data_IF_285839261581
#
_entry.id   IF_285839261581
#
_cell.length_a   1.000
_cell.length_b   1.000
_cell.length_c   1.000
_cell.angle_alpha   90.00
_cell.angle_beta   90.00
_cell.angle_gamma   90.00
#
_symmetry.space_group_name_H-M   'P 1'
#
loop_
_entity.id
_entity.type
_entity.pdbx_description
1 polymer ?
#
# COMPACT_ATOMS: atom_id res chain seq x y z
N UNK A 1 9.96 -1.51 4.35
CA UNK A 1 10.35 -1.47 3.12
C UNK A 1 9.78 -0.55 2.70
N UNK A 2 10.18 0.00 1.23
CA UNK A 2 9.55 1.32 0.26
C UNK A 2 8.41 0.84 -0.21
N UNK A 3 7.97 1.88 -0.49
CA UNK A 3 6.08 1.95 -1.26
C UNK A 3 6.40 0.55 -2.71
N UNK A 4 7.17 0.99 -3.42
CA UNK A 4 7.20 -0.07 -4.62
C UNK A 4 7.40 -1.15 -4.42
N UNK A 5 7.97 -1.71 -3.34
CA UNK A 5 8.18 -3.17 -3.17
C UNK A 5 7.07 -3.55 -2.21
N UNK A 6 6.46 -2.58 -1.57
CA UNK A 6 5.03 -2.80 -1.13
C UNK A 6 3.90 -3.24 -2.15
N UNK A 7 4.20 -2.46 -2.89
CA UNK A 7 3.10 -2.70 -4.33
C UNK A 7 3.17 -4.13 -4.73
N UNK A 8 4.43 -4.31 -5.11
CA UNK A 8 5.02 -5.20 -5.60
C UNK A 8 4.60 -6.90 -4.93
N UNK A 9 4.31 -6.64 -3.54
CA UNK A 9 3.60 -7.55 -2.79
C UNK A 9 2.17 -7.84 -2.82
N UNK A 10 1.61 -6.70 -2.47
CA UNK A 10 -0.12 -6.53 -2.62
C UNK A 10 -0.41 -7.52 -4.63
N UNK A 11 0.24 -7.19 -5.09
CA UNK A 11 0.17 -7.51 -6.52
C UNK A 11 0.22 -8.70 -6.37
N UNK A 12 0.97 -10.25 -5.51
CA UNK A 12 0.41 -10.90 -5.60
C UNK A 12 -0.87 -11.51 -4.60
N UNK A 13 -1.46 -10.84 -4.24
CA UNK A 13 -2.31 -11.32 -3.49
C UNK A 13 -2.57 -10.77 -1.69
N UNK A 14 -1.55 -10.23 -1.41
CA UNK A 14 -1.26 -9.57 -0.22
C UNK A 14 -1.49 -8.57 0.16
N UNK A 15 -1.68 -8.12 1.61
CA UNK A 15 -1.88 -6.82 1.78
C UNK A 15 -0.62 -6.38 2.73
N UNK A 16 -0.52 -5.04 2.68
CA UNK A 16 1.08 -4.25 3.28
C UNK A 16 0.06 -2.89 4.30
N UNK A 17 0.71 -2.78 4.81
CA UNK A 17 0.75 -1.10 5.74
C UNK A 17 1.85 -0.48 5.94
N UNK A 18 1.78 0.60 5.88
CA UNK A 18 2.69 1.99 6.69
C UNK A 18 2.82 1.55 8.02
N UNK A 19 4.00 1.42 8.30
CA UNK A 19 4.05 1.05 9.90
C UNK A 19 3.63 2.19 11.13
N UNK A 20 3.39 3.19 10.65
CA UNK A 20 2.24 4.70 11.15
C UNK A 20 0.83 4.28 10.97
N UNK A 21 0.30 3.17 10.38
CA UNK A 21 -1.25 2.92 10.51
C UNK A 21 -1.64 2.17 11.69
N UNK A 22 -2.88 2.14 12.12
CA UNK A 22 -3.27 1.23 12.75
C UNK A 22 -3.54 0.19 12.14
N UNK A 23 -3.85 -1.07 13.14
CA UNK A 23 -3.85 -2.56 13.14
C UNK A 23 -5.27 -2.62 12.27
N UNK A 24 -6.24 -1.76 11.94
CA UNK A 24 -7.08 -1.66 10.87
C UNK A 24 -7.10 -1.27 9.54
N UNK A 25 -5.79 -0.42 9.14
CA UNK A 25 -5.51 0.45 8.26
C UNK A 25 -4.28 -0.42 7.25
N UNK A 26 -4.97 -0.71 5.60
CA UNK A 26 -3.77 -1.61 4.97
C UNK A 26 -4.32 -1.01 3.47
N UNK A 27 -2.97 -1.14 2.63
CA UNK A 27 -3.41 -1.11 1.49
C UNK A 27 -3.55 -2.48 0.44
N UNK A 28 -4.43 -2.97 -0.57
CA UNK A 28 -4.39 -3.92 -1.66
C UNK A 28 -3.94 -3.75 -3.14
N UNK A 29 -4.17 -4.96 -3.76
CA UNK A 29 -4.14 -4.76 -5.25
C UNK A 29 -5.79 -4.90 -5.85
N UNK A 30 -6.50 -4.53 -6.40
CA UNK A 30 -7.72 -4.51 -7.15
C UNK A 30 -6.82 -4.96 -8.35
N UNK A 31 -7.10 -5.96 -8.81
CA UNK A 31 -6.82 -6.44 -10.18
C UNK A 31 -7.49 -6.38 -11.07
N UNK A 32 -8.97 -6.20 -10.67
CA UNK A 32 -9.52 -5.80 -12.37
C UNK A 32 -9.77 -4.44 -12.39
N UNK A 33 -9.23 -3.78 -11.52
CA UNK A 33 -9.34 -2.10 -11.73
C UNK A 33 -7.90 -1.46 -12.22
N UNK A 34 -6.45 -2.45 -11.68
CA UNK A 34 -5.63 -2.38 -11.73
C UNK A 34 -5.19 -0.85 -10.96
N UNK A 35 -5.05 -1.15 -9.61
CA UNK A 35 -5.27 -0.15 -8.81
C UNK A 35 -4.65 -0.56 -7.30
N UNK A 36 -3.96 0.31 -6.99
CA UNK A 36 -4.10 0.13 -5.28
C UNK A 36 -5.16 0.99 -4.43
N UNK A 37 -5.60 -0.07 -4.03
CA UNK A 37 -7.06 0.41 -2.99
C UNK A 37 -6.28 0.23 -1.51
N UNK A 38 -6.90 1.81 -0.31
CA UNK A 38 -6.72 1.45 0.68
C UNK A 38 -7.88 0.43 1.57
N UNK A 39 -7.89 0.09 3.06
CA UNK A 39 -9.38 -0.59 3.48
C UNK A 39 -10.51 -0.25 3.06
N UNK A 40 -10.96 0.92 2.93
CA UNK A 40 -11.90 1.71 2.57
C UNK A 40 -12.15 1.37 1.15
N UNK A 41 -11.62 1.01 -0.04
CA UNK A 41 -11.81 0.45 -1.27
C UNK A 41 -11.40 1.96 -1.70
N UNK A 42 -10.81 3.26 -0.84
CA UNK A 42 -10.78 4.79 -2.01
C UNK A 42 -8.98 4.23 -2.85
N UNK A 43 -9.29 5.13 -3.94
CA UNK A 43 -7.85 4.86 -4.48
C UNK A 43 -6.39 5.27 -4.07
N UNK A 44 -5.31 4.88 -4.13
CA UNK A 44 -4.40 4.87 -3.47
C UNK A 44 -3.45 5.98 -4.85
N UNK A 45 -3.20 7.71 -4.61
CA UNK A 45 -2.14 7.94 -5.44
C UNK A 45 -0.92 7.77 -5.24
N UNK A 46 -0.30 6.67 -5.47
CA UNK A 46 0.63 6.08 -5.46
C UNK A 46 2.36 7.38 -5.70
N UNK A 47 1.71 7.81 -6.91
CA UNK A 47 2.78 8.84 -7.24
C UNK A 47 2.73 9.79 -5.98
N UNK A 48 2.30 10.33 -5.15
CA UNK A 48 2.07 11.66 -4.05
C UNK A 48 2.25 10.48 -2.85
N UNK A 49 2.69 9.32 -2.96
CA UNK A 49 3.53 8.33 -1.84
C UNK A 49 4.52 8.33 -2.43
N UNK A 50 5.31 7.93 -3.02
CA UNK A 50 6.49 7.98 -3.70
C UNK A 50 7.17 9.05 -3.46
N UNK A 51 6.64 10.13 -3.83
CA UNK A 51 7.16 11.42 -3.42
C UNK A 51 7.43 12.36 -1.96
N UNK A 52 6.77 11.62 -1.01
CA UNK A 52 6.76 11.89 0.17
C UNK A 52 7.78 11.19 1.22
N UNK A 53 8.86 11.56 1.46
CA UNK A 53 9.82 11.33 2.35
C UNK A 53 9.67 10.93 3.49
N UNK A 54 8.27 10.55 4.50
CA UNK A 54 7.77 9.53 5.23
C UNK A 54 7.43 8.39 4.62
N UNK A 55 6.00 8.79 3.51
CA UNK A 55 5.51 7.61 3.56
C UNK A 55 6.07 6.78 1.90
N UNK A 56 7.21 7.50 1.29
CA UNK A 56 8.26 6.23 0.91
C UNK A 56 8.77 5.18 1.52
N UNK A 57 8.78 5.19 2.60
CA UNK A 57 9.40 4.07 3.09
C UNK A 57 8.53 3.79 4.42
N UNK A 58 9.00 2.15 4.97
CA UNK A 58 8.06 2.02 6.25
C UNK A 58 6.99 1.05 6.16
N UNK A 59 6.94 0.43 4.93
CA UNK A 59 6.13 -0.61 4.52
C UNK A 59 6.72 -1.93 5.15
N UNK A 60 5.10 -2.85 5.66
CA UNK A 60 5.29 -3.55 5.79
C UNK A 60 4.79 -4.72 5.46
N UNK A 61 4.71 -5.67 5.20
CA UNK A 61 3.66 -7.00 4.45
C UNK A 61 2.90 -7.40 5.89
N UNK A 62 1.38 -7.50 5.82
CA UNK A 62 0.73 -8.09 6.45
C UNK A 62 -0.11 -9.14 5.89
N UNK A 63 -0.77 -10.37 6.15
CA UNK A 63 -1.79 -11.14 5.84
C UNK A 63 -3.10 -10.71 5.63
#
# INVERSE_FOLDING_TARGET
MGIDEAIAICKTGKKCKHQCYSNLEYIWWDKWAEVIRFEDTTIMDVDTYRKSSFYSQGWIEIN
#
